data_IF_171631506015
#
_entry.id   IF_171631506015
#
_cell.length_a   1.000
_cell.length_b   1.000
_cell.length_c   1.000
_cell.angle_alpha   90.00
_cell.angle_beta   90.00
_cell.angle_gamma   90.00
#
_symmetry.space_group_name_H-M   'P 1'
#
loop_
_entity.id
_entity.type
_entity.pdbx_description
1 polymer ?
#
# COMPACT_ATOMS: atom_id res chain seq x y z
N UNK A 1 1.27 25.38 -14.74
CA UNK A 1 2.11 24.58 -13.56
C UNK A 1 1.31 23.37 -13.55
N UNK A 2 1.92 21.99 -13.50
CA UNK A 2 1.45 20.19 -13.32
C UNK A 2 1.13 20.61 -11.73
N UNK A 3 0.12 19.99 -11.30
CA UNK A 3 -0.20 20.25 -9.78
C UNK A 3 0.47 18.81 -9.18
N UNK A 4 1.46 19.17 -8.21
CA UNK A 4 2.01 18.07 -7.19
C UNK A 4 1.15 16.78 -7.37
N UNK A 5 0.32 16.53 -7.75
CA UNK A 5 -0.44 15.53 -7.18
C UNK A 5 -0.55 14.90 -8.69
N UNK A 6 -0.70 15.51 -9.70
CA UNK A 6 -0.31 15.32 -11.47
C UNK A 6 1.10 14.57 -11.43
N UNK A 7 2.45 15.20 -10.71
CA UNK A 7 3.40 14.58 -10.96
C UNK A 7 3.76 13.38 -9.93
N UNK A 8 3.20 13.19 -8.67
CA UNK A 8 2.85 11.91 -8.05
C UNK A 8 1.84 10.59 -8.34
N UNK A 9 1.25 11.08 -9.20
CA UNK A 9 0.24 10.18 -9.65
C UNK A 9 1.60 9.39 -11.09
N UNK A 10 1.79 10.75 -11.88
CA UNK A 10 2.70 10.12 -12.99
C UNK A 10 4.08 9.50 -12.24
N UNK A 11 4.77 9.90 -11.32
CA UNK A 11 5.71 8.80 -10.73
C UNK A 11 4.99 7.36 -10.33
N UNK A 12 3.96 7.35 -9.18
CA UNK A 12 3.50 6.37 -8.73
C UNK A 12 3.17 4.92 -10.39
N UNK A 13 2.40 5.63 -11.17
CA UNK A 13 2.10 4.78 -12.34
C UNK A 13 3.84 4.23 -12.88
N UNK A 14 4.60 5.19 -12.90
CA UNK A 14 5.86 4.57 -13.38
C UNK A 14 6.54 3.87 -12.44
N UNK A 15 5.89 3.29 -11.54
CA UNK A 15 6.40 2.54 -10.42
C UNK A 15 7.33 3.46 -9.46
N UNK A 16 7.83 4.56 -9.58
CA UNK A 16 8.19 5.41 -8.62
C UNK A 16 7.75 5.46 -7.11
N UNK A 17 8.67 5.58 -6.17
CA UNK A 17 8.22 6.02 -4.95
C UNK A 17 8.34 7.68 -4.50
N UNK A 18 7.98 8.42 -4.08
CA UNK A 18 7.76 9.51 -3.75
C UNK A 18 7.75 10.01 -2.55
N UNK A 19 7.59 11.51 -2.09
CA UNK A 19 7.60 12.06 -0.96
C UNK A 19 7.26 13.51 -0.99
N UNK A 20 5.57 13.73 -0.67
CA UNK A 20 5.29 14.73 -0.72
C UNK A 20 5.85 15.53 0.48
N UNK A 21 6.00 16.63 0.31
CA UNK A 21 6.73 17.67 1.37
C UNK A 21 5.93 19.12 1.51
N UNK A 22 4.56 19.12 1.91
CA UNK A 22 3.77 20.42 2.65
C UNK A 22 4.72 21.38 3.58
N UNK A 23 4.99 22.78 3.01
CA UNK A 23 5.41 23.05 4.32
C UNK A 23 4.48 24.26 4.64
N UNK A 24 3.46 24.61 5.84
CA UNK A 24 2.63 24.95 6.29
C UNK A 24 2.66 26.63 6.69
N UNK A 25 2.44 27.72 6.31
CA UNK A 25 2.95 28.71 6.64
C UNK A 25 2.82 29.05 7.99
N UNK A 26 3.17 29.93 8.24
CA UNK A 26 2.86 30.39 9.97
C UNK A 26 1.34 31.66 9.63
N UNK A 27 1.35 32.51 8.83
CA UNK A 27 -0.13 32.53 8.15
C UNK A 27 -0.75 32.18 7.51
N UNK A 28 -2.14 32.12 8.35
CA UNK A 28 -3.27 31.07 7.89
C UNK A 28 -3.64 31.11 6.52
N UNK A 29 -3.73 32.64 6.15
CA UNK A 29 -4.02 33.24 4.82
C UNK A 29 -3.80 32.94 3.93
N UNK A 30 -1.99 32.02 4.12
CA UNK A 30 -0.97 32.13 3.24
C UNK A 30 -1.40 30.86 2.39
N UNK A 31 -0.87 30.31 1.12
CA UNK A 31 -0.86 28.59 0.72
C UNK A 31 0.06 27.73 1.69
N UNK A 32 -0.40 26.56 1.29
CA UNK A 32 0.35 25.40 1.49
C UNK A 32 1.29 25.34 0.55
N UNK A 33 2.97 25.02 0.75
CA UNK A 33 3.58 25.25 -0.07
C UNK A 33 3.76 23.21 -0.75
N UNK A 34 3.69 23.05 -1.74
CA UNK A 34 3.77 21.31 -1.62
C UNK A 34 4.68 21.12 -2.52
N UNK A 35 5.81 20.29 -2.11
CA UNK A 35 7.03 20.10 -2.99
C UNK A 35 6.94 18.47 -3.49
N UNK A 36 7.11 17.71 -4.25
CA UNK A 36 7.28 16.55 -4.50
C UNK A 36 8.34 16.22 -5.15
N UNK A 37 9.24 15.01 -3.86
CA UNK A 37 10.75 14.62 -3.74
C UNK A 37 10.77 13.41 -4.29
N UNK A 38 11.50 12.64 -5.51
CA UNK A 38 11.62 11.28 -5.75
C UNK A 38 12.62 10.95 -5.15
N UNK A 39 12.55 9.62 -4.52
CA UNK A 39 13.44 8.88 -3.64
C UNK A 39 14.87 8.72 -3.98
N UNK A 40 15.17 8.39 -5.36
CA UNK A 40 16.41 9.01 -6.04
C UNK A 40 17.56 9.85 -6.05
N UNK A 41 16.90 11.19 -5.71
CA UNK A 41 17.11 12.50 -6.06
C UNK A 41 17.48 13.03 -4.66
N UNK A 42 17.94 12.26 -3.42
CA UNK A 42 18.17 12.89 -2.08
C UNK A 42 19.41 13.68 -1.74
N UNK A 43 20.06 13.79 -2.81
CA UNK A 43 21.34 14.38 -2.68
C UNK A 43 21.50 16.19 -1.95
N UNK A 44 21.00 16.79 -2.19
CA UNK A 44 20.56 18.21 -2.07
C UNK A 44 20.16 18.79 -0.75
N UNK A 45 19.56 17.58 0.39
CA UNK A 45 18.99 18.10 1.35
C UNK A 45 19.41 18.26 2.49
N UNK A 46 19.74 19.17 3.91
CA UNK A 46 19.72 19.47 5.01
C UNK A 46 20.15 18.51 5.89
N UNK A 47 20.66 17.93 6.61
CA UNK A 47 20.97 16.79 7.04
C UNK A 47 19.97 16.89 8.43
N UNK A 48 19.26 17.61 8.76
CA UNK A 48 18.09 17.44 9.84
C UNK A 48 17.25 17.13 8.98
N UNK A 49 16.76 17.35 7.76
CA UNK A 49 15.47 16.99 6.64
C UNK A 49 16.13 15.54 6.34
N UNK A 50 17.04 15.45 5.97
CA UNK A 50 17.64 14.18 5.54
C UNK A 50 16.96 13.05 6.41
N UNK A 51 17.66 13.53 7.87
CA UNK A 51 16.96 12.12 9.31
C UNK A 51 15.57 11.76 9.14
N UNK A 52 14.75 13.36 8.88
CA UNK A 52 13.48 12.79 8.93
C UNK A 52 13.05 12.61 8.06
N UNK A 53 13.36 12.27 6.77
CA UNK A 53 12.71 12.31 5.16
C UNK A 53 13.65 10.69 5.55
N UNK A 54 14.52 9.96 5.76
CA UNK A 54 15.21 8.55 6.60
C UNK A 54 13.86 7.92 7.24
N UNK A 55 13.64 8.73 8.28
CA UNK A 55 12.75 8.11 9.20
C UNK A 55 11.26 7.59 8.72
N UNK A 56 10.76 8.99 7.79
CA UNK A 56 9.34 8.55 7.12
C UNK A 56 9.43 7.69 6.27
N UNK A 57 10.78 7.42 5.31
CA UNK A 57 10.54 6.45 4.49
C UNK A 57 10.86 4.94 5.48
N UNK A 58 11.73 5.16 6.20
CA UNK A 58 11.79 3.24 7.12
C UNK A 58 10.65 3.42 7.84
N UNK A 59 9.66 4.69 8.28
CA UNK A 59 8.48 3.94 9.15
C UNK A 59 7.31 3.99 8.18
N UNK A 60 7.15 4.31 6.97
CA UNK A 60 6.71 4.50 5.67
C UNK A 60 4.96 4.84 6.25
N UNK A 61 5.37 6.27 6.87
CA UNK A 61 4.11 6.81 7.50
C UNK A 61 4.16 8.23 7.73
N UNK A 62 3.40 9.49 7.23
CA UNK A 62 3.65 10.68 7.62
C UNK A 62 4.14 11.30 8.69
N UNK A 63 5.35 12.30 8.65
CA UNK A 63 5.62 13.14 10.23
C UNK A 63 4.84 14.86 9.60
N UNK A 64 4.82 15.39 10.58
CA UNK A 64 4.37 16.63 10.81
C UNK A 64 5.65 17.25 11.91
N UNK A 65 6.22 17.94 11.35
CA UNK A 65 7.38 18.14 12.40
C UNK A 65 7.45 19.95 12.20
N UNK A 66 7.90 21.01 13.17
CA UNK A 66 7.94 22.25 13.27
C UNK A 66 9.64 22.67 13.39
N UNK A 67 10.25 23.61 12.17
CA UNK A 67 10.85 24.31 11.95
C UNK A 67 11.37 25.22 13.28
N UNK A 68 12.53 25.27 13.70
CA UNK A 68 13.65 26.24 13.83
C UNK A 68 12.62 27.87 14.17
N UNK A 69 12.21 28.44 13.21
CA UNK A 69 11.21 29.23 12.62
C UNK A 69 10.39 29.05 12.56
N UNK A 70 9.41 28.00 13.38
CA UNK A 70 8.04 27.78 13.92
C UNK A 70 7.33 27.40 12.57
N UNK A 71 7.89 27.25 11.88
CA UNK A 71 6.98 26.93 10.02
C UNK A 71 6.74 25.33 10.43
N UNK A 72 5.88 24.66 10.17
CA UNK A 72 5.10 23.61 10.39
C UNK A 72 5.79 22.22 9.08
N UNK A 73 6.10 21.35 8.83
CA UNK A 73 6.34 20.59 7.84
C UNK A 73 6.12 18.99 7.76
N UNK A 74 4.71 18.76 6.64
CA UNK A 74 4.49 17.47 6.69
C UNK A 74 5.24 16.87 5.68
N UNK A 75 5.53 15.83 5.44
CA UNK A 75 6.35 14.34 4.49
C UNK A 75 5.54 13.38 4.85
N UNK A 76 5.20 13.24 3.65
CA UNK A 76 3.97 11.95 3.50
C UNK A 76 4.56 11.34 2.44
N UNK A 77 4.93 10.02 2.86
CA UNK A 77 5.58 8.86 1.76
C UNK A 77 4.03 8.04 0.94
N UNK A 78 4.80 8.29 -0.47
CA UNK A 78 4.01 7.68 -1.58
C UNK A 78 4.73 6.50 -1.96
N UNK A 79 4.15 5.23 -2.13
CA UNK A 79 4.56 4.35 -2.59
C UNK A 79 3.36 3.64 -4.09
N UNK A 80 3.56 3.11 -5.44
CA UNK A 80 3.49 2.20 -6.17
C UNK A 80 2.43 1.23 -5.70
N UNK A 81 1.18 1.49 -6.04
CA UNK A 81 0.09 -0.30 -5.40
C UNK A 81 0.89 -1.52 -5.58
N UNK A 82 0.85 -2.13 -4.67
CA UNK A 82 1.56 -3.16 -4.48
C UNK A 82 0.77 -4.33 -5.90
N UNK A 83 1.78 -4.60 -6.77
CA UNK A 83 1.26 -5.80 -7.61
C UNK A 83 1.27 -7.24 -6.96
N UNK A 84 0.08 -7.85 -7.09
CA UNK A 84 0.43 -9.22 -6.74
C UNK A 84 0.30 -10.21 -8.25
N UNK A 85 1.23 -10.49 -8.76
CA UNK A 85 1.85 -11.57 -9.65
C UNK A 85 1.48 -13.09 -9.27
N UNK A 86 0.11 -13.31 -10.02
CA UNK A 86 -0.18 -14.93 -9.54
C UNK A 86 0.24 -15.59 -11.09
N UNK A 87 1.17 -16.52 -10.90
CA UNK A 87 1.69 -17.37 -11.96
C UNK A 87 0.95 -19.31 -11.99
N UNK A 88 -0.03 -18.90 -12.73
CA UNK A 88 -1.20 -20.50 -13.20
C UNK A 88 -2.72 -19.75 -12.72
N UNK A 89 -2.84 -20.38 -13.58
CA UNK A 89 -4.78 -19.78 -13.31
C UNK A 89 -5.93 -20.70 -12.35
N UNK A 90 -5.56 -21.64 -11.97
CA UNK A 90 -5.88 -22.94 -11.51
C UNK A 90 -7.01 -22.42 -10.21
N UNK A 91 -7.86 -23.24 -9.84
CA UNK A 91 -8.86 -23.06 -8.51
C UNK A 91 -8.67 -22.43 -7.98
N UNK A 92 -7.36 -22.17 -6.80
CA UNK A 92 -6.56 -21.15 -5.53
C UNK A 92 -6.21 -20.03 -6.30
N UNK A 93 -6.18 -19.71 -7.38
CA UNK A 93 -6.21 -18.19 -8.03
C UNK A 93 -7.16 -17.98 -8.10
N UNK A 94 -8.52 -18.33 -8.67
CA UNK A 94 -9.86 -17.47 -8.12
C UNK A 94 -9.90 -16.85 -6.73
N UNK A 95 -9.22 -17.76 -6.16
CA UNK A 95 -9.69 -17.05 -4.43
C UNK A 95 -8.71 -16.65 -3.95
N UNK A 96 -7.44 -16.43 -4.78
CA UNK A 96 -6.01 -15.63 -4.70
C UNK A 96 -6.93 -14.12 -5.17
N UNK A 97 -7.08 -14.12 -6.46
CA UNK A 97 -7.29 -12.62 -6.87
C UNK A 97 -8.80 -11.81 -6.50
N UNK A 98 -9.27 -12.92 -5.41
CA UNK A 98 -10.44 -11.99 -4.98
C UNK A 98 -10.11 -11.44 -3.66
N UNK A 99 -9.30 -12.00 -3.30
CA UNK A 99 -8.98 -11.62 -1.64
C UNK A 99 -7.49 -10.59 -2.25
N UNK A 100 -6.78 -11.00 -3.12
CA UNK A 100 -5.94 -9.88 -3.08
C UNK A 100 -6.47 -8.13 -3.57
N UNK A 101 -7.58 -8.71 -4.47
CA UNK A 101 -8.42 -7.12 -5.47
C UNK A 101 -8.82 -6.43 -3.94
N UNK A 102 -9.49 -7.49 -2.86
CA UNK A 102 -10.31 -6.81 -1.65
C UNK A 102 -9.27 -5.86 -0.93
N UNK A 103 -7.93 -6.50 -0.82
CA UNK A 103 -6.84 -5.98 -0.33
C UNK A 103 -6.46 -4.75 -1.14
N UNK A 104 -6.65 -4.82 -2.28
CA UNK A 104 -5.71 -3.28 -2.78
C UNK A 104 -4.32 -3.38 -3.27
N UNK A 105 -4.46 -4.78 -4.06
CA UNK A 105 -3.20 -4.50 -4.63
C UNK A 105 -4.09 -5.12 -5.98
N UNK A 106 -2.91 -4.31 -7.19
CA UNK A 106 -3.04 -4.47 -8.19
C UNK A 106 -3.12 -5.98 -8.66
N UNK A 107 -3.90 -7.05 -9.25
CA UNK A 107 -3.62 -8.39 -9.34
C UNK A 107 -3.43 -8.51 -10.86
N UNK A 108 -2.45 -9.03 -11.35
CA UNK A 108 -1.78 -10.07 -12.12
C UNK A 108 -2.56 -11.40 -12.54
N UNK A 109 -2.76 -11.67 -13.31
CA UNK A 109 -2.85 -13.18 -13.46
C UNK A 109 -2.24 -13.39 -14.33
N UNK A 110 -1.00 -14.81 -14.70
CA UNK A 110 -0.66 -15.19 -15.68
C UNK A 110 -0.52 -16.58 -15.85
N UNK A 111 -1.33 -17.11 -17.35
CA UNK A 111 -1.49 -18.61 -17.43
C UNK A 111 -1.43 -19.01 -18.95
N UNK A 112 -0.60 -20.26 -19.74
CA UNK A 112 -0.28 -20.50 -20.94
C UNK A 112 -1.47 -20.86 -21.80
N UNK A 113 -2.98 -21.22 -21.02
CA UNK A 113 -4.02 -21.86 -21.41
C UNK A 113 -4.90 -20.75 -21.61
N UNK A 114 -5.88 -20.92 -22.69
CA UNK A 114 -6.52 -19.93 -23.13
C UNK A 114 -8.27 -19.92 -21.82
N UNK A 115 -8.17 -21.41 -21.46
CA UNK A 115 -9.10 -21.38 -20.48
C UNK A 115 -9.01 -21.16 -19.41
N UNK A 116 -7.75 -20.96 -18.93
CA UNK A 116 -7.63 -20.57 -17.51
C UNK A 116 -7.03 -19.23 -17.26
N UNK A 117 -6.66 -18.47 -18.20
CA UNK A 117 -6.53 -17.26 -18.58
C UNK A 117 -7.32 -16.08 -19.33
N UNK A 118 -8.03 -16.29 -18.62
CA UNK A 118 -9.25 -14.89 -19.81
C UNK A 118 -10.03 -14.10 -18.29
N UNK A 119 -10.38 -12.91 -18.63
CA UNK A 119 -11.33 -11.86 -17.60
C UNK A 119 -12.57 -12.66 -17.38
N UNK A 120 -13.25 -13.21 -17.96
CA UNK A 120 -14.35 -13.83 -17.38
C UNK A 120 -14.15 -15.38 -16.32
N UNK A 121 -12.81 -15.47 -15.91
CA UNK A 121 -12.67 -16.25 -14.72
C UNK A 121 -12.17 -15.48 -13.93
N UNK A 122 -11.80 -14.73 -14.21
CA UNK A 122 -10.61 -13.20 -13.38
C UNK A 122 -11.34 -12.20 -13.16
N UNK A 123 -13.03 -11.54 -12.78
CA UNK A 123 -12.92 -10.36 -13.30
C UNK A 123 -12.74 -9.57 -12.63
N UNK A 124 -12.26 -9.62 -11.44
CA UNK A 124 -11.57 -8.97 -10.40
C UNK A 124 -10.18 -8.87 -10.60
N UNK A 125 -9.56 -9.51 -11.48
CA UNK A 125 -8.09 -8.96 -11.46
C UNK A 125 -8.26 -8.02 -12.75
N UNK A 126 -6.89 -7.43 -12.72
CA UNK A 126 -6.69 -6.11 -13.15
C UNK A 126 -6.27 -6.25 -15.11
N UNK A 127 -5.10 -7.34 -14.84
CA UNK A 127 -4.41 -7.80 -16.15
C UNK A 127 -4.48 -9.55 -15.68
N UNK A 128 -4.73 -10.19 -17.21
CA UNK A 128 -5.06 -11.20 -17.61
C UNK A 128 -4.47 -11.60 -18.49
N UNK A 129 -2.79 -12.19 -18.29
CA UNK A 129 -2.07 -12.76 -19.66
C UNK A 129 -2.20 -14.42 -20.33
N UNK A 130 -2.88 -14.47 -21.51
CA UNK A 130 -2.44 -16.09 -21.97
C UNK A 130 -1.25 -16.17 -22.81
N UNK A 131 -0.37 -16.48 -22.30
CA UNK A 131 0.83 -16.20 -22.77
C UNK A 131 2.00 -17.50 -22.32
N UNK A 132 2.94 -17.77 -23.01
CA UNK A 132 3.97 -18.84 -22.41
C UNK A 132 4.41 -18.11 -21.18
N UNK A 133 4.84 -19.33 -20.04
CA UNK A 133 6.06 -18.88 -18.84
C UNK A 133 7.04 -18.54 -19.37
N UNK A 134 7.82 -18.79 -20.47
CA UNK A 134 9.16 -18.24 -20.75
C UNK A 134 9.14 -16.66 -21.02
N UNK A 135 8.33 -16.29 -21.25
CA UNK A 135 7.60 -14.66 -21.92
C UNK A 135 7.08 -13.91 -20.79
N UNK A 136 7.23 -14.45 -19.60
CA UNK A 136 6.50 -13.78 -18.04
C UNK A 136 7.41 -12.81 -17.90
N UNK A 137 8.94 -12.55 -18.28
CA UNK A 137 9.57 -10.97 -17.85
C UNK A 137 9.40 -9.96 -18.50
N UNK A 138 9.00 -10.30 -19.99
CA UNK A 138 9.02 -9.73 -21.12
C UNK A 138 7.94 -8.87 -21.51
N UNK A 139 6.56 -9.87 -20.88
CA UNK A 139 5.16 -9.20 -20.57
C UNK A 139 4.74 -8.68 -19.58
N UNK A 140 5.19 -8.85 -18.05
CA UNK A 140 4.94 -8.55 -16.97
C UNK A 140 6.17 -7.40 -16.37
N UNK A 141 7.26 -7.34 -16.91
CA UNK A 141 7.98 -6.81 -16.07
C UNK A 141 8.39 -6.42 -15.02
N UNK A 142 8.49 -7.97 -14.09
CA UNK A 142 7.99 -8.23 -12.31
C UNK A 142 9.48 -7.03 -11.91
N UNK A 143 9.34 -6.73 -11.12
CA UNK A 143 9.80 -5.79 -10.34
C UNK A 143 10.27 -6.12 -8.40
N UNK A 144 11.06 -5.39 -7.81
CA UNK A 144 11.69 -5.64 -6.30
C UNK A 144 10.27 -5.53 -5.20
N UNK A 145 9.40 -4.78 -6.01
CA UNK A 145 8.05 -4.26 -5.07
C UNK A 145 6.91 -5.23 -5.17
N UNK A 146 6.88 -6.31 -5.59
CA UNK A 146 5.68 -6.98 -6.61
C UNK A 146 5.71 -8.14 -5.49
N UNK A 147 4.81 -9.06 -5.37
CA UNK A 147 4.51 -10.08 -4.61
C UNK A 147 3.99 -11.76 -5.94
N UNK A 148 4.80 -12.15 -6.07
CA UNK A 148 4.89 -13.12 -6.77
C UNK A 148 4.52 -14.03 -6.20
N UNK A 149 3.12 -15.07 -6.99
CA UNK A 149 2.59 -16.23 -5.98
C UNK A 149 2.70 -17.43 -7.55
N UNK A 150 3.36 -18.56 -7.14
CA UNK A 150 3.61 -19.24 -8.58
C UNK A 150 2.71 -20.73 -7.35
N UNK A 151 1.43 -20.41 -8.49
CA UNK A 151 0.06 -21.66 -8.58
C UNK A 151 0.33 -22.49 -9.61
N UNK A 152 1.39 -22.67 -10.40
CA UNK A 152 0.90 -23.60 -11.91
C UNK A 152 0.31 -24.95 -11.49
N UNK A 153 0.20 -25.36 -12.74
CA UNK A 153 -0.24 -26.89 -12.59
C UNK A 153 0.79 -27.94 -12.63
N UNK A 154 2.02 -27.46 -12.82
CA UNK A 154 3.12 -28.70 -12.68
C UNK A 154 4.25 -28.19 -12.55
N UNK A 155 5.43 -28.82 -11.70
CA UNK A 155 6.53 -28.51 -11.39
C UNK A 155 7.70 -28.02 -12.39
N UNK A 156 7.19 -28.46 -13.86
CA UNK A 156 8.02 -27.91 -14.89
C UNK A 156 7.92 -26.58 -14.82
N UNK A 157 6.32 -25.88 -14.63
CA UNK A 157 6.27 -24.83 -15.40
C UNK A 157 6.24 -23.90 -14.28
N UNK A 158 6.71 -24.13 -12.76
CA UNK A 158 6.96 -23.70 -11.24
C UNK A 158 8.10 -23.46 -11.46
N UNK A 159 9.07 -24.48 -12.22
CA UNK A 159 10.64 -24.18 -12.11
C UNK A 159 10.69 -23.37 -13.40
N UNK A 160 10.10 -23.36 -14.30
CA UNK A 160 10.46 -22.05 -15.72
C UNK A 160 9.87 -20.35 -14.83
N UNK A 161 8.61 -20.23 -13.98
CA UNK A 161 8.64 -18.95 -13.88
C UNK A 161 9.54 -19.23 -12.75
N UNK A 162 10.06 -20.00 -11.49
CA UNK A 162 10.91 -19.39 -10.70
C UNK A 162 12.07 -19.00 -11.17
N UNK A 163 12.75 -19.85 -12.23
CA UNK A 163 13.82 -18.70 -12.89
C UNK A 163 13.82 -17.74 -13.86
N UNK A 164 12.90 -17.69 -14.08
CA UNK A 164 12.30 -16.02 -14.56
C UNK A 164 12.36 -14.63 -13.56
N UNK A 165 12.26 -15.31 -12.44
CA UNK A 165 11.64 -14.19 -11.11
C UNK A 165 12.82 -14.24 -9.84
N UNK A 166 13.27 -15.40 -9.85
CA UNK A 166 14.44 -15.28 -8.60
C UNK A 166 15.14 -14.59 -8.10
N UNK A 167 15.80 -13.90 -9.80
CA UNK A 167 17.23 -13.06 -9.91
C UNK A 167 16.05 -11.50 -9.51
N UNK A 168 15.40 -10.80 -9.44
CA UNK A 168 14.59 -10.11 -9.77
C UNK A 168 14.40 -9.93 -7.96
N UNK A 169 14.45 -10.66 -7.21
CA UNK A 169 14.37 -10.36 -5.38
C UNK A 169 12.89 -9.87 -5.25
N UNK A 170 11.88 -10.16 -5.92
CA UNK A 170 10.83 -9.73 -5.74
C UNK A 170 9.97 -9.63 -3.73
N UNK A 171 9.85 -8.71 -3.58
CA UNK A 171 9.47 -8.25 -2.31
C UNK A 171 8.57 -9.25 -1.60
N UNK A 172 8.08 -10.68 -2.20
CA UNK A 172 7.64 -11.71 -1.66
C UNK A 172 7.15 -12.44 -2.93
N UNK A 173 7.94 -13.63 -2.45
CA UNK A 173 7.98 -14.66 -3.60
C UNK A 173 7.80 -16.36 -3.07
N UNK A 174 6.68 -16.77 -3.27
CA UNK A 174 6.03 -18.22 -2.51
C UNK A 174 5.46 -18.84 -4.23
N UNK A 175 5.89 -20.15 -3.30
CA UNK A 175 5.69 -21.10 -4.76
C UNK A 175 4.88 -22.70 -4.11
N UNK A 176 4.11 -22.89 -4.54
CA UNK A 176 2.81 -24.38 -4.15
C UNK A 176 3.73 -25.18 -4.50
N UNK A 177 4.03 -26.10 -3.60
CA UNK A 177 4.18 -27.57 -3.77
C UNK A 177 4.52 -28.65 -2.10
N UNK A 178 4.42 -29.94 -2.36
CA UNK A 178 4.79 -30.56 -0.99
C UNK A 178 6.69 -29.97 -1.01
N UNK A 179 6.60 -30.42 0.70
CA UNK A 179 8.53 -30.43 1.28
C UNK A 179 8.95 -30.99 0.33
N UNK A 180 8.98 -32.57 -0.15
CA UNK A 180 9.81 -33.10 -1.35
C UNK A 180 10.28 -32.71 -2.58
N UNK A 181 8.98 -32.15 -2.97
CA UNK A 181 9.04 -30.93 -4.50
C UNK A 181 10.14 -30.05 -4.38
N UNK A 182 9.25 -29.09 -3.39
CA UNK A 182 10.25 -27.91 -3.21
C UNK A 182 11.65 -28.27 -2.98
N UNK A 183 11.80 -29.41 -2.21
CA UNK A 183 12.98 -29.56 -1.87
C UNK A 183 14.28 -30.42 -3.76
N UNK A 184 13.09 -31.04 -4.16
CA UNK A 184 13.67 -31.65 -5.61
C UNK A 184 14.16 -30.10 -6.43
N UNK A 185 12.93 -28.95 -6.52
CA UNK A 185 13.34 -28.10 -7.10
C UNK A 185 14.86 -27.07 -6.72
N UNK A 186 14.95 -27.18 -5.53
CA UNK A 186 15.93 -26.16 -4.96
C UNK A 186 17.40 -26.57 -4.80
N UNK A 187 17.31 -28.22 -5.10
CA UNK A 187 18.41 -28.97 -5.40
C UNK A 187 18.57 -28.71 -6.81
N UNK A 188 18.20 -29.13 -7.90
CA UNK A 188 18.72 -28.85 -9.11
C UNK A 188 18.69 -27.26 -9.04
N UNK A 189 17.81 -26.71 -8.74
CA UNK A 189 18.51 -24.68 -8.83
C UNK A 189 19.76 -24.80 -8.66
N UNK A 190 19.97 -25.17 -7.48
CA UNK A 190 21.64 -25.02 -7.39
C UNK A 190 22.49 -25.61 -8.23
N UNK A 191 21.92 -26.79 -8.31
CA UNK A 191 22.91 -27.35 -9.46
C UNK A 191 23.11 -26.57 -11.19
N UNK A 192 21.96 -25.76 -11.24
CA UNK A 192 21.87 -25.28 -11.99
C UNK A 192 22.93 -23.78 -12.19
N UNK A 193 23.51 -23.70 -10.93
CA UNK A 193 23.76 -22.26 -10.56
C UNK A 193 23.14 -20.76 -9.57
N UNK A 194 22.19 -21.18 -9.26
CA UNK A 194 21.39 -20.49 -8.62
C UNK A 194 21.82 -20.04 -7.34
N UNK A 195 21.97 -19.06 -6.96
CA UNK A 195 22.57 -19.21 -5.19
C UNK A 195 21.44 -19.26 -4.30
N UNK A 196 22.08 -20.38 -3.42
CA UNK A 196 20.73 -21.02 -2.27
C UNK A 196 20.38 -20.03 -1.24
N UNK A 197 21.09 -18.49 -0.74
CA UNK A 197 20.15 -17.86 -0.34
C UNK A 197 19.36 -17.20 -0.62
N UNK A 198 19.10 -17.43 -2.02
CA UNK A 198 17.75 -16.44 -2.63
C UNK A 198 16.61 -17.48 -2.64
N UNK A 199 17.40 -18.77 -3.23
CA UNK A 199 16.17 -20.61 -2.82
C UNK A 199 15.43 -20.12 -1.44
N UNK A 200 16.07 -19.96 -0.49
CA UNK A 200 15.86 -20.02 1.08
C UNK A 200 15.30 -18.96 1.66
N UNK A 201 15.58 -17.60 0.66
CA UNK A 201 14.04 -16.73 0.97
C UNK A 201 12.88 -17.16 0.79
N UNK A 202 12.66 -17.68 -0.54
CA UNK A 202 11.26 -18.36 -0.91
C UNK A 202 10.51 -19.18 -0.15
N UNK A 203 9.57 -18.68 0.13
CA UNK A 203 8.32 -18.62 0.62
C UNK A 203 8.43 -20.14 0.01
N UNK A 204 8.30 -21.48 0.28
CA UNK A 204 7.87 -22.77 -0.18
C UNK A 204 8.03 -23.83 1.02
N UNK A 205 7.40 -24.68 1.14
CA UNK A 205 5.50 -24.68 0.79
C UNK A 205 5.31 -23.02 0.86
N UNK A 206 4.28 -22.67 -0.26
CA UNK A 206 3.76 -21.26 0.24
C UNK A 206 2.71 -21.02 1.16
N UNK A 207 2.46 -20.47 1.87
CA UNK A 207 1.44 -20.18 2.80
C UNK A 207 2.03 -20.20 4.09
N UNK A 208 1.28 -20.43 5.51
CA UNK A 208 1.36 -19.96 6.91
C UNK A 208 0.51 -21.76 7.11
N UNK A 209 1.55 -22.57 7.43
CA UNK A 209 0.53 -24.15 8.07
C UNK A 209 -0.48 -23.96 8.80
N UNK A 210 -1.68 -23.68 8.03
CA UNK A 210 -2.77 -23.52 9.29
C UNK A 210 -3.40 -25.10 9.22
N UNK A 211 -3.30 -26.57 8.46
CA UNK A 211 -3.87 -26.88 8.19
C UNK A 211 -4.86 -26.92 6.91
N UNK A 212 -4.71 -26.13 5.72
CA UNK A 212 -5.63 -25.65 4.76
C UNK A 212 -5.35 -27.18 4.10
N UNK A 213 -6.75 -27.89 3.36
CA UNK A 213 -7.12 -28.46 2.40
C UNK A 213 -7.54 -28.29 0.88
N UNK A 214 -8.60 -27.49 1.04
CA UNK A 214 -9.44 -26.95 0.04
C UNK A 214 -8.51 -25.86 -0.65
N UNK A 215 -8.59 -25.41 -1.72
CA UNK A 215 -7.85 -24.54 -2.59
C UNK A 215 -8.54 -22.71 -1.79
N UNK A 216 -9.89 -22.75 -1.44
CA UNK A 216 -9.95 -21.98 -0.77
C UNK A 216 -9.50 -21.53 0.77
N UNK A 217 -8.78 -22.65 1.05
CA UNK A 217 -8.44 -22.58 2.64
C UNK A 217 -6.70 -22.09 2.32
N UNK A 218 -6.37 -22.37 1.27
CA UNK A 218 -5.09 -22.84 1.12
C UNK A 218 -4.70 -21.27 0.53
N UNK A 219 -5.66 -20.75 -0.30
CA UNK A 219 -5.87 -19.14 -0.86
C UNK A 219 -5.72 -18.42 0.69
N UNK A 220 -6.31 -18.72 2.00
CA UNK A 220 -6.41 -17.99 3.02
C UNK A 220 -4.82 -18.25 3.83
N UNK A 221 -4.29 -19.80 3.42
CA UNK A 221 -2.98 -19.58 4.16
C UNK A 221 -1.65 -18.85 3.43
N UNK A 222 -2.15 -18.45 2.08
CA UNK A 222 -1.17 -17.74 1.00
C UNK A 222 -1.39 -16.14 1.51
N UNK A 223 -2.63 -15.90 1.76
CA UNK A 223 -3.30 -14.52 2.30
C UNK A 223 -2.17 -14.28 3.28
N UNK A 224 -2.88 -15.09 4.04
CA UNK A 224 -2.19 -14.64 5.47
C UNK A 224 -0.88 -14.40 6.00
N UNK A 225 0.30 -15.29 5.38
CA UNK A 225 1.24 -14.85 5.13
C UNK A 225 1.54 -13.76 4.29
N UNK A 226 1.15 -13.34 3.64
CA UNK A 226 1.14 -11.85 2.79
C UNK A 226 1.18 -10.90 3.48
N UNK A 227 -0.12 -10.79 4.26
CA UNK A 227 -0.78 -9.92 5.32
C UNK A 227 0.28 -9.69 5.76
N UNK A 228 0.78 -11.04 7.22
CA UNK A 228 2.28 -10.84 8.18
C UNK A 228 3.36 -10.29 7.35
N UNK A 229 3.65 -10.36 6.19
CA UNK A 229 5.27 -9.65 5.48
C UNK A 229 4.45 -8.25 5.31
N UNK A 230 3.25 -7.57 4.86
CA UNK A 230 2.99 -6.72 4.83
C UNK A 230 2.90 -5.82 6.29
N UNK A 231 2.55 -6.04 7.33
CA UNK A 231 2.35 -5.65 8.57
C UNK A 231 2.86 -5.84 9.65
N UNK A 232 4.07 -6.94 9.28
CA UNK A 232 5.08 -7.11 10.59
C UNK A 232 6.09 -7.38 9.69
N UNK A 233 6.15 -7.49 8.57
CA UNK A 233 7.41 -7.45 8.26
C UNK A 233 8.54 -9.34 8.06
N UNK A 234 7.97 -9.52 8.84
CA UNK A 234 8.01 -11.50 8.56
C UNK A 234 7.12 -12.56 7.66
N UNK A 235 7.37 -13.02 6.90
CA UNK A 235 6.69 -14.36 6.59
C UNK A 235 6.94 -15.96 7.82
N UNK A 236 7.81 -15.47 8.92
CA UNK A 236 7.78 -16.32 9.74
C UNK A 236 6.83 -16.37 10.64
N UNK A 237 6.13 -17.37 10.88
CA UNK A 237 4.34 -17.61 11.75
C UNK A 237 5.13 -17.23 12.88
N UNK A 238 6.23 -18.13 13.38
CA UNK A 238 6.36 -17.84 15.37
C UNK A 238 7.16 -16.60 15.51
N UNK A 239 7.88 -15.82 14.77
CA UNK A 239 8.04 -14.52 14.98
C UNK A 239 7.34 -13.28 14.90
N UNK A 240 5.72 -13.98 14.17
CA UNK A 240 5.05 -12.77 13.65
C UNK A 240 4.06 -12.37 15.03
N UNK A 241 4.11 -14.08 16.00
CA UNK A 241 3.39 -14.20 17.32
C UNK A 241 4.32 -13.15 18.11
N UNK A 242 4.97 -13.51 17.33
CA UNK A 242 6.29 -12.84 18.72
C UNK A 242 6.00 -10.93 19.07
N UNK A 243 5.65 -10.37 17.45
CA UNK A 243 5.93 -9.16 17.10
C UNK A 243 4.97 -8.37 17.82
N UNK A 244 5.45 -7.26 18.58
CA UNK A 244 3.95 -6.39 19.23
C UNK A 244 3.79 -5.37 18.42
N UNK A 245 4.80 -4.72 17.58
CA UNK A 245 4.95 -3.96 16.79
C UNK A 245 4.44 -3.86 15.32
N UNK A 246 3.22 -3.35 15.03
CA UNK A 246 2.81 -3.68 13.26
C UNK A 246 3.51 -2.38 12.36
N UNK A 247 3.84 -2.99 11.45
CA UNK A 247 4.03 -2.12 10.22
C UNK A 247 2.90 -1.46 9.84
N UNK A 248 3.03 0.16 10.24
CA UNK A 248 1.51 0.81 9.74
C UNK A 248 1.94 1.44 8.60
N UNK A 249 1.83 1.11 7.69
CA UNK A 249 2.12 1.80 6.34
C UNK A 249 0.94 2.87 6.21
N UNK A 250 1.62 4.16 5.74
CA UNK A 250 0.64 5.36 5.12
C UNK A 250 -0.44 4.76 4.60
N UNK A 251 -1.58 4.72 4.43
CA UNK A 251 -3.17 4.48 3.99
C UNK A 251 -3.42 5.42 3.24
N UNK A 252 -2.50 5.07 1.68
CA UNK A 252 -2.61 5.72 1.04
C UNK A 252 -4.24 5.41 0.38
N UNK A 253 -5.19 6.52 -0.09
CA UNK A 253 -6.42 6.50 -0.87
C UNK A 253 -6.66 7.01 -2.60
N UNK A 254 -5.98 6.00 -2.71
CA UNK A 254 -5.77 6.00 -4.57
C UNK A 254 -7.00 6.61 -5.18
N UNK A 255 -8.12 6.31 -4.45
CA UNK A 255 -9.17 7.54 -5.36
C UNK A 255 -8.91 8.81 -5.14
N UNK A 256 -8.73 8.86 -3.72
CA UNK A 256 -9.02 10.53 -3.55
C UNK A 256 -7.49 11.59 -4.17
N UNK A 257 -6.34 10.41 -4.29
CA UNK A 257 -5.40 11.08 -4.87
C UNK A 257 -5.38 11.35 -6.05
N UNK A 258 -6.11 10.14 -7.31
CA UNK A 258 -6.77 10.14 -8.42
C UNK A 258 -7.77 11.55 -9.02
N UNK A 259 -8.28 11.58 -7.71
CA UNK A 259 -9.62 12.84 -7.78
C UNK A 259 -8.30 14.47 -7.43
N UNK A 260 -7.59 14.35 -6.65
CA UNK A 260 -7.15 15.58 -6.54
C UNK A 260 -6.34 15.72 -8.18
N UNK A 261 -5.70 14.10 -8.56
CA UNK A 261 -4.72 14.77 -9.73
C UNK A 261 -5.39 15.16 -11.09
N UNK A 262 -7.01 15.17 -11.09
CA UNK A 262 -7.55 15.48 -12.18
C UNK A 262 -7.60 16.87 -12.46
N UNK A 263 -7.86 17.29 -11.81
CA UNK A 263 -7.40 18.76 -11.81
C UNK A 263 -8.69 19.52 -11.85
N UNK A 264 -9.92 19.20 -11.30
CA UNK A 264 -11.02 19.37 -11.33
C UNK A 264 -11.08 20.70 -10.29
N UNK A 265 -11.64 21.98 -10.71
CA UNK A 265 -11.72 23.19 -10.64
C UNK A 265 -12.39 23.04 -9.25
N UNK A 266 -13.80 22.10 -8.93
CA UNK A 266 -14.63 22.19 -8.02
C UNK A 266 -13.99 22.45 -6.86
N UNK A 267 -14.01 23.12 -5.85
CA UNK A 267 -13.46 23.95 -4.30
C UNK A 267 -13.87 22.55 -3.42
N UNK A 268 -12.92 22.08 -2.73
CA UNK A 268 -12.86 20.76 -1.84
C UNK A 268 -11.86 20.91 -0.77
N UNK A 269 -12.34 20.67 0.44
CA UNK A 269 -11.36 20.15 1.31
C UNK A 269 -10.42 18.80 1.26
N UNK A 270 -9.27 19.13 1.25
CA UNK A 270 -8.45 17.86 1.77
C UNK A 270 -7.87 17.74 3.12
N UNK A 271 -8.64 16.61 4.05
CA UNK A 271 -8.16 16.33 4.56
C UNK A 271 -7.34 15.04 4.99
N UNK A 272 -6.12 15.22 5.74
CA UNK A 272 -5.06 13.94 6.23
C UNK A 272 -5.21 13.92 7.57
N UNK A 273 -4.98 12.58 7.54
CA UNK A 273 -4.62 12.12 9.12
C UNK A 273 -2.46 12.24 9.21
N UNK A 274 -2.58 13.11 10.36
CA UNK A 274 -1.38 13.55 10.18
C UNK A 274 -0.45 12.73 11.36
N UNK A 275 -1.49 12.37 12.38
CA UNK A 275 -0.81 11.63 13.60
C UNK A 275 -1.94 10.73 14.42
N UNK A 276 -1.69 9.72 14.66
CA UNK A 276 -2.59 9.10 15.87
C UNK A 276 -2.19 8.53 16.67
N UNK A 277 -2.74 8.26 18.17
CA UNK A 277 -2.56 7.86 19.29
C UNK A 277 -3.57 6.95 19.91
N UNK A 278 -3.52 5.67 20.49
CA UNK A 278 -3.90 4.68 20.88
C UNK A 278 -4.83 3.94 19.52
N UNK A 279 -6.04 3.32 19.84
CA UNK A 279 -6.82 3.18 19.04
C UNK A 279 -7.59 3.81 18.07
N UNK A 280 -7.22 4.05 16.82
CA UNK A 280 -8.06 4.94 15.87
C UNK A 280 -8.37 3.68 14.39
N UNK A 281 -9.38 4.53 13.80
CA UNK A 281 -10.19 3.52 12.88
C UNK A 281 -9.52 3.88 11.31
N UNK A 282 -8.64 4.89 11.46
CA UNK A 282 -7.62 4.95 10.27
C UNK A 282 -6.67 5.57 10.63
N UNK A 283 -5.66 4.84 10.19
CA UNK A 283 -3.79 5.36 10.63
C UNK A 283 -3.48 6.79 9.62
N UNK A 284 -2.42 6.78 10.44
CA UNK A 284 -1.66 8.81 9.69
C UNK A 284 -1.37 8.20 8.06
N UNK A 285 -1.88 9.31 7.00
CA UNK A 285 -1.67 9.35 5.94
C UNK A 285 -2.80 8.73 5.20
N UNK A 286 -4.29 8.55 5.81
CA UNK A 286 -5.43 8.38 5.81
C UNK A 286 -5.91 9.85 4.79
N UNK A 287 -6.67 9.89 3.98
CA UNK A 287 -7.31 11.03 3.37
C UNK A 287 -8.81 11.23 3.12
N UNK A 288 -9.62 12.30 3.19
CA UNK A 288 -10.85 12.30 2.69
C UNK A 288 -11.25 13.65 1.99
N UNK A 289 -11.88 13.82 1.24
CA UNK A 289 -12.34 14.88 0.60
C UNK A 289 -13.61 15.20 0.70
N UNK A 290 -13.69 16.59 1.03
CA UNK A 290 -14.89 17.63 1.30
C UNK A 290 -15.34 18.04 0.43
N UNK A 291 -16.27 18.70 0.06
CA UNK A 291 -16.86 19.35 -0.69
C UNK A 291 -18.13 20.47 -0.13
N UNK A 292 -18.41 21.20 -0.69
CA UNK A 292 -19.03 22.41 0.53
C UNK A 292 -20.75 21.89 0.38
N UNK A 293 -21.31 21.09 0.16
CA UNK A 293 -22.65 19.96 -0.44
C UNK A 293 -22.27 19.53 0.87
N UNK A 294 -21.39 19.24 1.37
CA UNK A 294 -21.01 17.84 2.46
C UNK A 294 -20.94 16.72 1.87
N UNK A 295 -20.56 16.47 0.68
CA UNK A 295 -20.61 14.77 -0.16
C UNK A 295 -18.62 15.28 0.39
N UNK A 296 -18.13 13.54 0.73
CA UNK A 296 -17.08 12.92 0.85
C UNK A 296 -16.41 11.91 -0.07
N UNK A 297 -15.33 12.03 -0.21
CA UNK A 297 -14.64 10.88 -0.94
C UNK A 297 -13.68 10.41 0.05
N UNK A 298 -13.36 8.91 0.15
CA UNK A 298 -12.65 8.17 0.93
C UNK A 298 -13.05 8.99 2.38
N UNK A 299 -12.13 8.25 3.61
CA UNK A 299 -12.71 8.16 4.97
C UNK A 299 -11.38 8.23 5.89
N UNK A 300 -11.50 9.01 6.91
CA UNK A 300 -10.40 9.32 8.27
C UNK A 300 -11.22 7.84 9.54
N UNK A 301 -11.86 7.13 8.99
CA UNK A 301 -12.65 6.57 9.93
C UNK A 301 -14.10 6.28 10.40
N UNK A 302 -15.34 7.16 9.86
CA UNK A 302 -16.32 7.04 10.14
C UNK A 302 -16.89 7.52 11.43
N UNK A 303 -18.42 7.71 11.18
CA UNK A 303 -18.50 7.70 12.67
C UNK A 303 -18.70 9.10 13.11
N UNK A 304 -19.02 9.63 14.57
CA UNK A 304 -18.96 11.16 14.81
C UNK A 304 -17.82 11.82 14.86
N UNK A 305 -16.20 11.00 14.59
CA UNK A 305 -15.09 12.10 14.15
C UNK A 305 -14.82 12.63 12.82
N UNK A 306 -15.93 12.11 12.11
CA UNK A 306 -16.28 12.80 10.40
C UNK A 306 -16.67 13.89 10.53
N UNK A 307 -18.01 14.18 11.36
CA UNK A 307 -18.94 14.52 11.28
C UNK A 307 -17.78 16.24 11.99
N UNK A 308 -17.56 16.18 12.66
CA UNK A 308 -16.91 17.26 13.23
C UNK A 308 -15.41 18.00 12.29
N UNK A 309 -15.06 16.90 11.37
CA UNK A 309 -13.71 17.23 10.38
C UNK A 309 -14.78 17.65 9.11
N UNK A 310 -15.85 16.90 8.99
CA UNK A 310 -16.66 17.33 7.81
C UNK A 310 -17.49 19.02 7.94
N UNK A 311 -17.51 19.01 8.99
CA UNK A 311 -17.94 20.36 9.67
C UNK A 311 -16.81 21.74 9.19
N UNK A 312 -15.55 21.50 9.62
CA UNK A 312 -14.75 22.28 9.95
C UNK A 312 -14.26 22.47 8.63
N UNK A 313 -14.11 21.56 7.86
CA UNK A 313 -13.93 21.70 6.10
C UNK A 313 -14.53 22.42 5.22
N UNK A 314 -16.07 22.50 5.94
CA UNK A 314 -17.16 23.17 5.27
C UNK A 314 -16.91 24.89 5.60
N UNK A 315 -16.53 24.74 6.43
CA UNK A 315 -16.53 26.46 7.18
C UNK A 315 -14.65 27.08 6.87
N UNK A 316 -13.92 25.98 6.53
CA UNK A 316 -12.18 26.73 6.39
C UNK A 316 -12.81 26.85 4.67
N UNK A 317 -13.29 26.34 3.70
CA UNK A 317 -14.05 26.46 2.11
C UNK A 317 -14.24 27.64 2.03
N UNK A 318 -14.88 28.32 3.21
CA UNK A 318 -15.45 29.89 2.86
C UNK A 318 -14.28 30.86 3.61
N UNK A 319 -12.72 30.31 4.13
CA UNK A 319 -12.09 30.72 4.40
C UNK A 319 -10.95 30.72 3.55
N UNK A 320 -10.72 29.68 2.69
CA UNK A 320 -9.75 29.66 2.03
C UNK A 320 -8.32 29.49 2.03
N UNK A 321 -8.37 28.69 3.52
CA UNK A 321 -6.85 28.31 3.55
C UNK A 321 -6.72 26.88 4.36
N UNK A 322 -5.99 26.78 5.56
CA UNK A 322 -5.63 25.54 6.31
C UNK A 322 -6.02 25.50 7.63
N UNK A 323 -6.37 24.73 8.33
CA UNK A 323 -6.09 23.88 9.59
C UNK A 323 -5.72 23.15 10.27
N UNK A 324 -5.48 22.57 11.36
CA UNK A 324 -5.14 21.38 12.23
C UNK A 324 -6.21 21.41 13.43
N UNK A 325 -7.05 20.22 13.24
CA UNK A 325 -7.95 19.81 14.34
C UNK A 325 -7.20 18.43 14.62
N UNK A 326 -7.59 18.35 16.54
CA UNK A 326 -7.47 17.40 16.90
C UNK A 326 -8.94 16.37 17.54
N UNK A 327 -9.07 15.15 16.76
CA UNK A 327 -10.27 14.34 17.01
C UNK A 327 -9.89 13.53 18.27
N UNK A 328 -10.36 13.69 19.47
CA UNK A 328 -10.63 12.71 20.89
C UNK A 328 -11.61 11.92 20.50
N UNK A 329 -11.35 10.80 20.45
CA UNK A 329 -12.26 9.62 20.55
C UNK A 329 -12.19 8.75 21.76
N UNK A 330 -11.54 8.99 22.64
CA UNK A 330 -10.80 8.96 24.42
C UNK A 330 -12.42 9.01 24.88
N UNK A 331 -12.91 10.29 25.06
CA UNK A 331 -13.67 10.79 26.06
C UNK A 331 -15.26 10.45 26.32
N UNK A 332 -15.86 10.14 27.24
CA UNK A 332 -17.50 10.07 27.30
C UNK A 332 -18.51 9.97 26.15
N UNK A 333 -18.71 10.87 25.04
CA UNK A 333 -18.73 10.97 23.59
C UNK A 333 -18.99 9.65 23.33
N UNK A 334 -18.16 8.78 23.55
CA UNK A 334 -17.92 7.20 22.58
C UNK A 334 -19.01 6.21 23.39
N UNK A 335 -19.15 6.57 24.97
CA UNK A 335 -19.58 5.52 25.66
C UNK A 335 -21.31 5.80 25.70
N UNK A 336 -21.62 7.44 24.80
CA UNK A 336 -23.03 7.66 24.70
C UNK A 336 -23.38 7.13 22.88
N UNK A 337 -22.56 6.77 22.51
CA UNK A 337 -22.96 6.29 21.01
C UNK A 337 -22.25 5.06 20.67
N UNK A 338 -21.75 4.33 21.49
CA UNK A 338 -21.76 2.93 21.45
C UNK A 338 -20.39 2.63 20.50
N UNK A 339 -19.62 3.41 20.46
CA UNK A 339 -18.06 3.16 19.97
C UNK A 339 -16.83 2.67 20.86
N UNK A 340 -16.43 1.81 20.69
CA UNK A 340 -15.05 1.11 21.28
C UNK A 340 -13.73 1.77 20.50
N UNK A 341 -13.97 2.79 20.28
CA UNK A 341 -12.59 3.16 19.78
C UNK A 341 -12.00 4.47 20.84
N UNK A 342 -10.84 4.14 21.00
CA UNK A 342 -10.34 5.36 22.40
C UNK A 342 -9.06 5.61 21.86
N UNK A 343 -8.90 6.18 20.92
CA UNK A 343 -7.75 7.31 20.15
C UNK A 343 -7.85 8.47 19.97
N UNK A 344 -7.03 9.07 19.94
CA UNK A 344 -6.52 10.60 19.85
C UNK A 344 -5.71 10.46 18.12
N UNK A 345 -7.02 11.20 17.01
CA UNK A 345 -6.21 11.69 15.57
C UNK A 345 -6.14 12.86 15.71
N UNK A 346 -4.99 13.39 15.29
CA UNK A 346 -4.26 14.47 14.37
C UNK A 346 -5.06 14.88 12.92
N UNK A 347 -5.65 15.95 12.56
CA UNK A 347 -5.57 15.71 11.07
C UNK A 347 -5.56 17.41 10.40
N UNK A 348 -4.78 17.60 9.24
CA UNK A 348 -4.73 18.64 8.88
C UNK A 348 -5.95 18.66 7.88
N UNK A 349 -6.42 19.91 7.59
CA UNK A 349 -7.40 20.27 6.52
C UNK A 349 -7.16 21.06 6.06
N UNK A 350 -6.97 21.14 4.52
CA UNK A 350 -6.52 21.79 3.91
C UNK A 350 -7.41 22.41 2.40
N UNK A 351 -7.56 23.88 2.05
CA UNK A 351 -8.49 24.05 0.73
C UNK A 351 -8.31 24.20 -0.30
N UNK A 352 -8.69 23.39 -1.36
CA UNK A 352 -8.06 23.46 -3.03
C UNK A 352 -9.34 23.23 -3.80
N UNK A 353 -8.63 23.38 -4.92
CA UNK A 353 -7.62 24.50 -5.01
C UNK A 353 -7.62 25.70 -4.48
N UNK A 354 -6.33 26.27 -4.33
CA UNK A 354 -6.24 27.57 -3.87
C UNK A 354 -6.93 28.71 -4.81
#
# INVERSE_FOLDING_TARGET
MKNCYQELVTALNENKSALMMSTLPLEKNEKILKELIELNKEEALSSVLHAKIKRVIDRKRPELFTKEDGTQVLIEPFFPEARMIILGGGTISEFLVKYASEMGFKVIVFDDRISFANQERFPNADEVFCESYEKLTETIHPNENDFVVIVTRGHQYDMTCLKQVIGIKPRYLGMIGSQRRVREIKEQMIREGYPEELLNKMCSPIGFNIGGITPVEIAISIVAQIISLRRLGTTDMVLAASLKKKIDYSEMDGAVIQKIASGDEERMAIVTVTGTKGSTPRGAGAKMLVWRDGKTLGSIGGGCSEGEVIRASRDLLDEGSFTTLQVDMTADIAAEEGMVCGGIMDVLIEAYPY
#
